data_IF_479192221572
#
_entry.id   IF_479192221572
#
_cell.length_a   1.000
_cell.length_b   1.000
_cell.length_c   1.000
_cell.angle_alpha   90.00
_cell.angle_beta   90.00
_cell.angle_gamma   90.00
#
_symmetry.space_group_name_H-M   'P 1'
#
loop_
_entity.id
_entity.type
_entity.pdbx_description
1 polymer ?
#
# COMPACT_ATOMS: atom_id res chain seq x y z
N UNK A 1 -4.74 17.50 -0.60
CA UNK A 1 -3.29 17.26 -0.80
C UNK A 1 -2.98 17.30 -2.20
N UNK A 2 -1.49 17.74 -2.83
CA UNK A 2 -1.26 17.47 -4.23
C UNK A 2 -0.04 16.72 -4.36
N UNK A 3 0.04 15.32 -4.75
CA UNK A 3 1.51 15.27 -4.97
C UNK A 3 1.81 14.89 -6.08
N UNK A 4 3.53 15.14 -6.14
CA UNK A 4 4.04 14.90 -7.51
C UNK A 4 5.05 13.65 -7.42
N UNK A 5 4.34 13.02 -8.39
CA UNK A 5 5.48 11.66 -8.38
C UNK A 5 6.28 11.92 -9.56
N UNK A 6 7.35 12.76 -9.63
CA UNK A 6 8.37 13.19 -10.66
C UNK A 6 9.60 11.68 -10.53
N UNK A 7 9.35 11.57 -12.05
CA UNK A 7 10.42 10.04 -12.35
C UNK A 7 11.88 10.43 -11.66
N UNK A 8 12.28 11.68 -11.38
CA UNK A 8 13.74 12.19 -11.30
C UNK A 8 14.05 12.18 -9.95
N UNK A 9 13.35 12.02 -8.60
CA UNK A 9 13.55 11.88 -7.13
C UNK A 9 13.81 10.46 -6.98
N UNK A 10 13.30 9.30 -7.60
CA UNK A 10 12.92 7.94 -7.75
C UNK A 10 14.57 7.25 -7.54
N UNK A 11 14.81 7.24 -8.67
CA UNK A 11 16.40 7.08 -8.89
C UNK A 11 17.26 7.24 -7.88
N UNK A 12 17.96 7.75 -7.65
CA UNK A 12 18.89 8.27 -6.58
C UNK A 12 19.02 7.79 -5.18
N UNK A 13 18.28 7.83 -4.39
CA UNK A 13 17.98 7.96 -3.55
C UNK A 13 17.08 6.56 -2.85
N UNK A 14 16.16 5.39 -3.08
CA UNK A 14 15.44 4.58 -2.90
C UNK A 14 15.67 2.87 -2.99
N UNK A 15 16.55 2.76 -3.86
CA UNK A 15 17.00 1.23 -4.39
C UNK A 15 17.78 0.54 -3.52
N UNK A 16 18.85 1.84 -3.07
CA UNK A 16 20.32 1.08 -2.92
C UNK A 16 19.90 0.67 -0.68
N UNK A 17 18.68 1.11 -0.34
CA UNK A 17 18.30 1.11 1.05
C UNK A 17 17.78 0.02 1.48
N UNK A 18 17.29 -0.65 0.62
CA UNK A 18 16.42 -2.00 0.84
C UNK A 18 17.24 -3.42 0.53
N UNK A 19 18.11 -3.06 -0.41
CA UNK A 19 19.55 -4.16 -0.71
C UNK A 19 18.55 -5.23 -1.38
N UNK A 20 17.32 -5.21 -2.29
CA UNK A 20 16.69 -6.26 -3.43
C UNK A 20 16.54 -5.68 -4.34
N UNK A 21 16.55 -6.09 -6.06
CA UNK A 21 16.35 -5.99 -6.95
C UNK A 21 14.55 -5.74 -7.13
N UNK A 22 14.18 -4.34 -6.57
CA UNK A 22 12.62 -4.16 -6.65
C UNK A 22 12.00 -3.97 -7.63
N UNK A 23 10.83 -4.51 -7.66
CA UNK A 23 9.95 -4.17 -8.45
C UNK A 23 9.62 -2.61 -8.32
N UNK A 24 9.46 -1.74 -9.22
CA UNK A 24 9.84 -0.48 -10.08
C UNK A 24 8.38 0.09 -9.17
N UNK A 25 7.38 -0.43 -8.38
CA UNK A 25 6.26 0.36 -8.01
C UNK A 25 6.82 0.89 -6.43
N UNK A 26 7.89 0.18 -5.97
CA UNK A 26 8.43 0.40 -4.87
C UNK A 26 9.25 2.05 -4.33
N UNK A 27 9.35 1.97 -5.55
CA UNK A 27 10.10 3.72 -6.19
C UNK A 27 9.11 4.34 -5.76
N UNK A 28 7.86 4.26 -6.50
CA UNK A 28 6.29 4.99 -6.40
C UNK A 28 6.17 5.21 -4.62
N UNK A 29 5.85 4.13 -3.77
CA UNK A 29 5.91 3.93 -2.25
C UNK A 29 6.85 4.30 -1.75
N UNK A 30 7.69 4.17 -1.75
CA UNK A 30 9.06 5.31 -0.88
C UNK A 30 8.45 6.57 -1.35
N UNK A 31 8.54 7.40 -2.20
CA UNK A 31 8.10 8.84 -2.24
C UNK A 31 7.21 9.21 -2.15
N UNK A 32 5.78 8.04 -2.21
CA UNK A 32 4.68 8.66 -1.02
C UNK A 32 4.60 8.41 0.41
N UNK A 33 5.56 7.77 0.84
CA UNK A 33 5.59 7.58 1.85
C UNK A 33 6.54 9.05 2.59
N UNK A 34 7.01 9.97 2.09
CA UNK A 34 7.72 10.84 2.02
C UNK A 34 6.64 12.26 2.14
N UNK A 35 5.01 12.05 1.53
CA UNK A 35 4.75 12.94 1.91
C UNK A 35 3.75 13.15 3.13
N UNK A 36 3.60 12.19 4.05
CA UNK A 36 3.06 11.67 4.91
C UNK A 36 4.22 11.88 6.30
N UNK A 37 3.54 12.79 7.30
CA UNK A 37 4.76 12.66 8.24
C UNK A 37 3.68 12.25 9.86
N UNK A 38 4.28 11.58 10.52
CA UNK A 38 3.54 10.80 11.58
C UNK A 38 2.20 10.06 11.59
N UNK A 39 2.29 9.46 10.46
CA UNK A 39 1.04 8.96 9.91
C UNK A 39 1.14 7.97 9.85
N UNK A 40 -0.28 7.38 9.94
CA UNK A 40 -0.37 5.66 9.71
C UNK A 40 -0.21 5.82 8.08
N UNK A 41 -0.10 4.64 7.79
CA UNK A 41 0.07 3.94 6.48
C UNK A 41 -0.15 2.37 7.05
N UNK A 42 -0.82 1.44 5.98
CA UNK A 42 -1.52 0.34 5.84
C UNK A 42 -1.31 -0.48 4.17
N UNK A 43 -0.05 -1.42 4.64
CA UNK A 43 -0.11 -2.32 3.28
C UNK A 43 -0.58 -3.53 3.54
N UNK A 44 -1.39 -4.09 2.28
CA UNK A 44 -2.21 -4.93 2.31
C UNK A 44 -1.86 -6.18 1.31
N UNK A 45 -1.05 -7.35 1.72
CA UNK A 45 -0.41 -8.36 1.12
C UNK A 45 0.85 -8.07 1.50
N UNK A 46 1.79 -8.76 2.62
CA UNK A 46 3.10 -8.55 2.85
C UNK A 46 3.92 -9.36 2.27
N UNK A 47 3.77 -10.61 2.04
CA UNK A 47 4.29 -11.28 0.84
C UNK A 47 5.82 -11.40 1.43
N UNK A 48 6.80 -10.95 0.81
CA UNK A 48 8.38 -10.53 1.26
C UNK A 48 8.91 -9.54 2.15
N UNK A 49 7.20 -8.62 2.26
CA UNK A 49 7.51 -7.19 3.06
C UNK A 49 8.53 -6.16 2.13
N UNK A 50 8.62 -6.30 0.79
CA UNK A 50 8.87 -5.26 -0.13
C UNK A 50 8.04 -3.81 0.37
N UNK A 51 7.09 -4.12 -0.16
CA UNK A 51 5.83 -3.23 -0.10
C UNK A 51 5.96 -2.26 1.31
N UNK A 52 5.67 -3.04 2.29
CA UNK A 52 5.73 -2.72 3.54
C UNK A 52 7.49 -1.59 3.77
N UNK A 53 8.45 -2.27 3.70
CA UNK A 53 9.87 -2.07 3.53
C UNK A 53 9.89 -0.31 3.21
N UNK A 54 9.37 -0.26 1.67
CA UNK A 54 9.22 0.87 0.83
C UNK A 54 8.31 2.14 1.44
N UNK A 55 7.16 1.49 1.94
CA UNK A 55 6.59 2.57 2.70
C UNK A 55 6.95 3.31 4.79
N UNK A 56 7.69 2.65 4.74
CA UNK A 56 8.55 2.81 6.20
C UNK A 56 9.65 3.76 5.55
N UNK A 57 9.88 4.28 4.80
CA UNK A 57 10.82 4.96 4.37
C UNK A 57 11.17 6.21 4.99
N UNK A 58 9.87 6.60 5.21
CA UNK A 58 9.66 8.34 6.29
C UNK A 58 9.44 7.44 7.85
N UNK A 59 10.61 7.45 8.09
CA UNK A 59 10.85 6.99 9.75
C UNK A 59 9.16 7.25 10.59
N UNK A 60 9.04 8.12 10.18
CA UNK A 60 8.18 9.15 11.32
C UNK A 60 7.09 8.15 11.39
N UNK A 61 6.56 7.58 9.75
CA UNK A 61 5.72 6.96 9.84
C UNK A 61 5.24 5.94 10.35
N UNK A 62 4.14 5.01 10.61
CA UNK A 62 3.73 4.10 11.29
C UNK A 62 3.00 3.25 10.33
N UNK A 63 3.91 2.13 10.22
CA UNK A 63 3.19 0.96 8.84
C UNK A 63 2.49 -0.07 9.45
N UNK A 64 1.31 -0.57 9.19
CA UNK A 64 0.82 -1.90 9.08
C UNK A 64 0.77 -2.47 8.16
N UNK A 65 1.30 -3.75 7.88
CA UNK A 65 1.41 -4.53 7.02
C UNK A 65 0.57 -5.35 7.67
N UNK A 66 -0.64 -6.20 6.60
CA UNK A 66 -1.02 -7.68 6.47
C UNK A 66 -0.87 -8.41 6.03
N UNK A 67 -1.33 -9.71 6.21
CA UNK A 67 -1.17 -10.80 4.99
C UNK A 67 -2.40 -11.77 6.14
N UNK A 68 -2.43 -13.04 5.32
CA UNK A 68 -3.05 -14.04 5.70
C UNK A 68 -2.03 -15.02 5.93
N UNK A 69 -1.23 -15.02 5.32
CA UNK A 69 -0.22 -16.30 6.33
C UNK A 69 1.29 -15.14 6.89
N UNK A 70 2.41 -16.08 7.07
CA UNK A 70 3.07 -16.30 7.98
C UNK A 70 4.46 -15.78 6.61
N UNK A 71 5.02 -14.96 6.36
CA UNK A 71 6.24 -15.39 5.25
C UNK A 71 7.70 -15.15 6.39
N UNK A 72 8.67 -15.88 6.50
CA UNK A 72 9.76 -15.42 7.64
C UNK A 72 10.92 -14.62 6.58
N UNK A 73 10.78 -14.47 5.24
CA UNK A 73 11.63 -13.38 4.71
C UNK A 73 11.29 -11.90 5.14
N UNK A 74 9.51 -12.11 5.16
CA UNK A 74 9.04 -10.86 6.02
C UNK A 74 9.44 -10.53 7.19
N UNK A 75 9.73 -11.32 8.04
CA UNK A 75 9.75 -11.28 9.47
C UNK A 75 11.30 -11.18 9.55
N UNK A 76 12.07 -11.86 8.67
CA UNK A 76 14.08 -11.14 8.82
C UNK A 76 14.14 -9.88 8.06
N UNK A 77 13.51 -9.52 7.20
CA UNK A 77 13.62 -8.20 6.47
C UNK A 77 13.04 -6.95 7.68
N UNK A 78 11.94 -7.28 8.65
CA UNK A 78 10.91 -6.05 9.51
C UNK A 78 12.38 -6.56 10.67
N UNK A 79 13.17 -7.16 11.01
CA UNK A 79 13.86 -6.87 12.49
C UNK A 79 14.78 -5.47 12.25
N UNK A 80 14.74 -4.64 10.74
CA UNK A 80 15.83 -4.06 10.93
C UNK A 80 15.01 -2.11 10.75
N UNK A 81 13.66 -2.94 10.75
CA UNK A 81 12.34 -1.30 10.80
C UNK A 81 12.13 -1.28 11.93
N UNK A 82 11.93 -0.27 12.36
CA UNK A 82 11.56 -0.10 13.97
C UNK A 82 9.72 0.35 13.96
N UNK A 83 9.65 1.15 12.69
CA UNK A 83 8.11 1.44 11.69
C UNK A 83 7.32 0.78 11.48
N UNK A 84 7.60 -0.19 11.26
CA UNK A 84 7.05 -1.66 10.77
C UNK A 84 6.43 -2.40 11.67
N UNK A 85 4.88 -2.64 12.23
CA UNK A 85 3.94 -3.61 12.49
C UNK A 85 3.79 -4.77 11.31
N UNK A 86 4.00 -6.12 11.67
CA UNK A 86 3.38 -7.17 10.64
C UNK A 86 2.49 -8.08 11.54
N UNK A 87 1.35 -8.00 10.45
CA UNK A 87 0.25 -8.51 11.59
C UNK A 87 -0.70 -9.59 10.78
N UNK A 88 -1.10 -10.46 11.08
CA UNK A 88 -1.79 -11.83 10.65
C UNK A 88 -3.09 -12.08 10.82
N UNK A 89 -3.89 -11.55 9.43
CA UNK A 89 -5.38 -11.95 9.74
C UNK A 89 -5.76 -11.31 8.29
N UNK A 90 -7.36 -11.85 8.06
CA UNK A 90 -7.66 -11.77 6.97
C UNK A 90 -9.19 -10.51 7.16
N UNK A 91 -8.43 -9.15 6.43
CA UNK A 91 -9.32 -7.87 7.50
C UNK A 91 -10.42 -8.17 6.31
N UNK A 92 -10.79 -8.98 5.23
CA UNK A 92 -12.01 -8.89 4.85
C UNK A 92 -12.90 -9.93 5.11
N UNK A 93 -12.71 -10.99 5.36
CA UNK A 93 -13.64 -12.04 5.58
C UNK A 93 -13.50 -12.12 7.18
N UNK A 94 -12.99 -10.90 8.11
CA UNK A 94 -13.63 -10.55 9.67
C UNK A 94 -14.20 -9.16 9.10
N UNK A 95 -14.23 -8.58 8.17
CA UNK A 95 -15.82 -7.65 8.15
C UNK A 95 -15.16 -6.64 8.96
N UNK A 96 -13.88 -6.57 8.77
CA UNK A 96 -12.52 -5.18 9.60
C UNK A 96 -13.08 -4.82 10.62
N UNK A 97 -13.36 -6.25 11.44
CA UNK A 97 -13.82 -5.87 13.07
C UNK A 97 -12.94 -7.08 13.66
N UNK A 98 -11.69 -7.91 12.79
CA UNK A 98 -11.06 -8.57 13.84
C UNK A 98 -9.77 -7.80 14.49
N UNK A 99 -9.14 -8.37 15.43
CA UNK A 99 -8.31 -8.19 16.10
C UNK A 99 -6.88 -9.45 15.32
N UNK A 100 -6.29 -8.84 14.47
CA UNK A 100 -5.36 -9.23 14.19
C UNK A 100 -3.73 -10.12 14.94
N UNK A 101 -3.06 -11.15 14.87
CA UNK A 101 -2.23 -10.90 15.48
C UNK A 101 -0.61 -10.53 15.13
N UNK A 102 -0.14 -9.76 16.03
CA UNK A 102 1.09 -9.08 15.87
C UNK A 102 1.81 -9.77 15.80
N UNK A 103 2.94 -10.24 14.69
CA UNK A 103 3.97 -10.95 14.77
C UNK A 103 5.48 -10.12 15.24
N UNK A 104 6.41 -10.91 15.69
CA UNK A 104 7.56 -10.38 15.90
C UNK A 104 8.40 -10.21 14.95
N UNK A 105 8.93 -9.78 14.72
CA UNK A 105 9.79 -8.59 15.96
C UNK A 105 9.23 -7.08 15.97
N UNK A 106 7.98 -6.93 15.83
CA UNK A 106 7.85 -5.67 15.89
C UNK A 106 6.80 -5.59 17.37
N UNK A 107 7.23 -6.62 18.62
CA UNK A 107 7.01 -6.06 19.85
C UNK A 107 6.87 -4.75 20.53
N UNK A 108 6.28 -3.77 19.64
CA UNK A 108 6.07 -2.88 20.55
C UNK A 108 4.74 -2.95 21.32
N UNK A 109 4.58 -2.86 22.64
CA UNK A 109 3.30 -3.03 23.38
C UNK A 109 2.87 -1.48 23.16
N UNK A 110 1.68 -1.61 22.38
CA UNK A 110 1.24 -0.50 21.92
C UNK A 110 -0.45 -1.79 22.08
N UNK A 111 -1.24 -1.14 22.59
CA UNK A 111 -3.00 -1.40 22.74
C UNK A 111 -3.32 -1.79 21.29
N UNK A 112 -3.46 -2.86 21.08
CA UNK A 112 -3.67 -3.37 19.40
C UNK A 112 -4.78 -2.52 19.16
N UNK A 113 -4.87 -1.56 18.49
CA UNK A 113 -6.43 -1.19 17.37
C UNK A 113 -6.95 -2.27 16.69
N UNK A 114 -8.18 -2.39 17.06
CA UNK A 114 -8.75 -2.90 15.52
C UNK A 114 -8.00 -3.08 14.59
N UNK A 115 -8.66 -3.99 13.61
CA UNK A 115 -8.37 -3.28 11.99
C UNK A 115 -9.52 -2.34 11.80
N UNK A 116 -10.26 -1.94 11.63
CA UNK A 116 -10.98 -0.47 11.39
C UNK A 116 -10.35 0.19 11.82
N UNK A 117 -10.06 0.39 12.89
CA UNK A 117 -9.47 1.45 13.59
C UNK A 117 -8.05 1.91 12.86
N UNK A 118 -7.43 1.16 12.70
CA UNK A 118 -6.17 1.43 12.19
C UNK A 118 -6.61 2.05 10.26
N UNK A 119 -7.18 0.95 9.38
CA UNK A 119 -8.02 1.46 8.11
C UNK A 119 -7.91 2.89 8.19
N UNK A 120 -9.28 3.12 9.20
CA UNK A 120 -9.71 4.73 9.14
C UNK A 120 -8.66 5.49 9.65
N UNK A 121 -7.96 4.92 10.47
CA UNK A 121 -6.51 6.28 11.06
C UNK A 121 -5.81 6.27 9.98
N UNK A 122 -5.50 5.39 8.96
CA UNK A 122 -4.60 5.63 7.73
C UNK A 122 -4.77 6.56 6.27
N UNK A 123 -3.87 7.02 6.04
CA UNK A 123 -3.45 8.42 5.35
C UNK A 123 -3.04 7.70 4.08
N UNK A 124 -2.52 6.74 4.28
CA UNK A 124 -2.09 5.78 2.61
C UNK A 124 -2.56 4.65 2.98
N UNK A 125 -3.16 3.67 1.72
CA UNK A 125 -3.20 2.39 1.72
C UNK A 125 -2.56 1.83 0.47
N UNK A 126 -1.84 0.62 0.52
CA UNK A 126 -1.17 0.43 -0.49
C UNK A 126 -1.80 -1.26 -0.34
N UNK A 127 -2.59 -1.33 -1.69
CA UNK A 127 -3.64 -2.87 -1.84
C UNK A 127 -2.91 -3.96 -2.74
N UNK A 128 -2.17 -4.53 -2.67
CA UNK A 128 -1.37 -5.82 -3.36
C UNK A 128 -1.35 -7.35 -2.83
N UNK A 129 -3.12 -7.68 -2.66
CA UNK A 129 -3.50 -9.21 -2.07
C UNK A 129 -4.13 -9.97 -3.08
N UNK A 130 -3.51 -11.20 -3.11
CA UNK A 130 -3.72 -12.47 -4.11
C UNK A 130 -4.95 -12.85 -3.93
N UNK A 131 -5.83 -13.43 -5.03
CA UNK A 131 -5.05 -13.62 -6.20
C UNK A 131 -5.53 -12.61 -7.62
N UNK A 132 -5.98 -11.28 -7.21
CA UNK A 132 -5.80 -10.05 -8.48
C UNK A 132 -7.19 -10.67 -8.81
N UNK A 133 -7.96 -10.82 -8.88
CA UNK A 133 -9.47 -11.26 -9.26
C UNK A 133 -10.36 -10.30 -9.33
N UNK A 134 -10.33 -9.28 -8.58
CA UNK A 134 -11.21 -8.15 -8.80
C UNK A 134 -12.53 -8.83 -8.29
N UNK A 135 -12.39 -9.67 -7.00
CA UNK A 135 -13.72 -9.56 -5.80
C UNK A 135 -12.87 -9.29 -4.52
N UNK A 136 -11.96 -9.29 -4.07
CA UNK A 136 -11.81 -8.67 -2.58
C UNK A 136 -11.39 -7.33 -2.91
N UNK A 137 -10.71 -6.91 -4.18
CA UNK A 137 -10.33 -5.22 -3.79
C UNK A 137 -11.52 -4.46 -3.70
N UNK A 138 -12.74 -4.87 -4.66
CA UNK A 138 -13.93 -4.12 -4.47
C UNK A 138 -14.43 -3.69 -2.72
N UNK A 139 -14.26 -4.60 -2.35
CA UNK A 139 -14.75 -4.96 -1.45
C UNK A 139 -14.08 -4.04 -0.03
N UNK A 140 -12.52 -3.65 -0.65
CA UNK A 140 -11.94 -2.76 0.52
C UNK A 140 -12.20 -1.80 0.01
N UNK A 141 -12.31 -0.97 -1.37
CA UNK A 141 -13.16 0.26 -1.40
C UNK A 141 -14.15 0.79 -1.34
N UNK A 142 -15.36 -0.37 -1.08
CA UNK A 142 -16.31 -0.18 -0.59
C UNK A 142 -16.35 0.03 0.74
N UNK A 143 -15.72 -0.67 1.32
CA UNK A 143 -15.34 -0.03 2.98
C UNK A 143 -14.83 1.47 3.21
N UNK A 144 -14.17 1.49 2.36
CA UNK A 144 -13.48 3.05 2.90
C UNK A 144 -14.14 3.88 2.20
N UNK A 145 -15.03 3.87 1.39
CA UNK A 145 -16.28 5.06 0.98
C UNK A 145 -17.19 4.86 1.69
N UNK A 146 -17.87 3.72 2.39
CA UNK A 146 -18.91 3.37 3.14
C UNK A 146 -18.70 4.26 4.31
N UNK A 147 -17.15 4.60 4.88
CA UNK A 147 -16.57 4.99 6.67
C UNK A 147 -16.21 6.41 6.34
N UNK A 148 -16.47 7.50 5.07
CA UNK A 148 -15.59 8.31 4.79
C UNK A 148 -14.59 8.62 5.04
N UNK A 149 -13.67 7.48 4.59
CA UNK A 149 -11.93 7.97 4.65
C UNK A 149 -11.79 8.58 3.58
N UNK A 150 -10.54 9.20 3.95
CA UNK A 150 -9.88 10.95 3.15
C UNK A 150 -8.23 10.58 2.59
N UNK A 151 -7.66 9.23 2.73
CA UNK A 151 -6.95 9.25 2.01
C UNK A 151 -6.55 9.10 0.89
N UNK A 152 -5.27 8.14 0.57
CA UNK A 152 -5.05 7.98 -0.89
C UNK A 152 -4.83 6.22 -1.12
N UNK A 153 -5.41 5.63 -2.01
CA UNK A 153 -5.30 4.19 -2.23
C UNK A 153 -4.27 3.79 -3.52
N UNK A 154 -3.54 3.20 -3.30
CA UNK A 154 -2.74 2.82 -4.14
C UNK A 154 -2.67 1.41 -4.36
N UNK A 155 -3.00 0.75 -5.86
CA UNK A 155 -3.59 -0.40 -6.25
C UNK A 155 -1.83 -1.06 -7.17
N UNK A 156 -1.65 -2.08 -6.54
CA UNK A 156 -1.08 -3.03 -7.79
C UNK A 156 -2.05 -3.55 -9.01
N UNK A 157 -1.19 -4.05 -9.91
CA UNK A 157 -1.34 -5.34 -10.29
C UNK A 157 -2.69 -5.07 -11.61
N UNK A 158 -3.45 -3.32 -11.56
CA UNK A 158 -4.43 -3.00 -12.37
C UNK A 158 -4.39 -3.55 -14.16
N UNK A 159 -3.06 -3.51 -14.18
CA UNK A 159 -2.96 -3.83 -16.09
C UNK A 159 -3.92 -4.83 -16.62
N UNK A 160 -3.54 -4.94 -17.80
CA UNK A 160 -4.52 -6.16 -18.60
C UNK A 160 -3.92 -7.60 -18.37
N UNK A 161 -2.78 -7.72 -17.56
CA UNK A 161 -2.59 -9.19 -17.68
C UNK A 161 -3.30 -9.89 -16.64
N UNK A 162 -4.19 -8.91 -15.43
CA UNK A 162 -5.30 -8.99 -14.60
C UNK A 162 -6.42 -8.59 -15.40
N UNK A 163 -7.30 -9.01 -15.94
CA UNK A 163 -8.19 -8.82 -16.76
C UNK A 163 -9.68 -8.23 -16.07
N UNK A 164 -9.71 -9.49 -14.38
CA UNK A 164 -11.20 -8.96 -13.57
C UNK A 164 -10.71 -7.25 -12.93
N UNK A 165 -9.39 -7.32 -12.41
CA UNK A 165 -8.76 -6.05 -11.50
C UNK A 165 -8.74 -5.22 -12.76
N UNK A 166 -8.27 -5.19 -14.09
CA UNK A 166 -8.36 -4.17 -15.16
C UNK A 166 -9.92 -3.47 -15.76
N UNK A 167 -10.89 -4.73 -15.32
CA UNK A 167 -11.78 -3.87 -15.73
C UNK A 167 -12.97 -3.26 -14.26
N UNK A 168 -12.54 -4.02 -12.98
CA UNK A 168 -12.73 -2.98 -11.73
C UNK A 168 -12.39 -2.35 -11.67
N UNK A 169 -11.04 -1.42 -12.02
CA UNK A 169 -10.05 -0.73 -12.18
C UNK A 169 -11.18 0.90 -12.43
N UNK A 170 -11.60 -0.10 -13.85
CA UNK A 170 -12.08 1.05 -14.97
C UNK A 170 -13.37 1.28 -14.82
N UNK A 171 -13.79 0.70 -13.52
CA UNK A 171 -15.03 1.03 -12.72
C UNK A 171 -15.04 2.16 -11.95
N UNK A 172 -14.20 2.03 -11.51
CA UNK A 172 -13.83 3.19 -10.02
C UNK A 172 -14.47 4.75 -10.47
N UNK A 173 -15.28 5.48 -10.12
CA UNK A 173 -15.90 6.32 -10.06
C UNK A 173 -15.26 7.77 -9.23
N UNK A 174 -14.53 7.19 -8.48
CA UNK A 174 -13.44 8.24 -7.77
C UNK A 174 -11.97 8.90 -8.56
N UNK A 175 -11.74 9.74 -8.60
CA UNK A 175 -10.52 10.05 -9.25
C UNK A 175 -9.51 9.31 -9.51
N UNK A 176 -9.29 8.55 -10.47
CA UNK A 176 -7.98 7.82 -10.49
C UNK A 176 -7.03 8.04 -11.52
N UNK A 177 -5.53 7.44 -11.06
CA UNK A 177 -4.72 7.89 -11.44
C UNK A 177 -3.60 6.45 -12.00
N UNK A 178 -3.38 6.25 -13.12
CA UNK A 178 -2.64 5.61 -13.80
C UNK A 178 -1.23 5.46 -13.81
N UNK A 179 -0.12 4.78 -13.08
CA UNK A 179 1.22 5.15 -13.20
C UNK A 179 1.70 4.33 -14.29
N UNK A 180 1.94 5.17 -15.23
CA UNK A 180 2.62 4.25 -16.30
C UNK A 180 4.15 4.53 -16.01
N UNK A 181 5.33 3.14 -16.22
CA UNK A 181 6.37 3.18 -15.82
C UNK A 181 7.18 2.49 -17.64
N UNK A 182 8.06 2.31 -17.71
CA UNK A 182 8.84 1.41 -19.02
C UNK A 182 8.48 -0.14 -18.33
N UNK A 183 8.59 -0.18 -16.98
CA UNK A 183 8.62 -1.78 -16.63
C UNK A 183 7.01 -2.20 -16.03
N UNK A 184 6.76 -1.13 -15.58
CA UNK A 184 5.02 -1.67 -14.91
C UNK A 184 4.06 -1.21 -16.14
N UNK A 185 4.48 -1.80 -17.45
CA UNK A 185 3.08 -1.18 -18.45
C UNK A 185 2.39 -2.57 -18.71
N UNK A 186 2.52 -3.37 -17.97
CA UNK A 186 1.64 -4.99 -18.20
C UNK A 186 0.73 -4.77 -17.07
N UNK A 187 2.01 -4.85 -15.78
CA UNK A 187 0.74 -5.13 -14.70
C UNK A 187 0.18 -4.12 -14.19
N UNK A 188 0.72 -2.92 -13.98
CA UNK A 188 0.28 -1.13 -13.94
C UNK A 188 -0.21 -1.24 -12.29
N UNK A 189 0.37 0.31 -12.06
CA UNK A 189 -0.02 0.96 -10.95
C UNK A 189 -1.12 1.85 -10.64
N UNK A 190 -2.05 1.96 -9.93
CA UNK A 190 -2.85 3.07 -9.90
C UNK A 190 -2.66 3.56 -8.32
N UNK A 191 -3.16 5.07 -8.48
CA UNK A 191 -3.74 5.59 -7.52
C UNK A 191 -5.40 5.85 -7.63
N UNK A 192 -5.92 5.80 -6.18
CA UNK A 192 -7.33 5.99 -6.50
C UNK A 192 -7.16 7.54 -5.06
N UNK A 193 -7.86 8.49 -5.64
CA UNK A 193 -7.90 9.75 -4.52
C UNK A 193 -9.21 10.08 -4.04
N UNK A 194 -8.93 9.96 -2.71
CA UNK A 194 -10.73 10.16 -1.66
C UNK A 194 -10.10 12.13 -1.48
N UNK A 195 -11.37 12.28 -1.40
CA UNK A 195 -11.99 14.20 -0.67
C UNK A 195 -10.88 14.68 -1.80
N UNK A 196 -10.99 14.79 -2.73
CA UNK A 196 -10.44 16.06 -3.64
C UNK A 196 -8.67 16.23 -3.62
N UNK A 197 -7.79 14.83 -3.42
CA UNK A 197 -7.33 14.70 -3.17
C UNK A 197 -6.56 14.52 -4.73
N UNK A 198 -5.39 15.17 -4.89
CA UNK A 198 -4.84 15.42 -6.77
C UNK A 198 -3.71 14.72 -6.71
N UNK A 199 -3.40 13.84 -8.04
CA UNK A 199 -1.77 13.77 -8.38
C UNK A 199 -1.50 14.71 -9.35
N UNK A 200 -0.66 15.39 -9.18
CA UNK A 200 0.01 16.85 -9.51
C UNK A 200 0.64 16.25 -11.22
N UNK A 201 0.88 15.29 -11.25
CA UNK A 201 1.64 14.86 -12.90
C UNK A 201 1.30 14.13 -13.78
N UNK A 202 0.89 14.40 -14.84
CA UNK A 202 1.18 13.33 -15.96
C UNK A 202 2.04 12.45 -15.66
N UNK A 203 1.71 11.84 -14.97
CA UNK A 203 3.35 10.69 -14.87
C UNK A 203 3.40 9.48 -15.62
N UNK A 204 3.97 10.35 -16.97
CA UNK A 204 4.02 10.29 -18.11
C UNK A 204 5.09 9.52 -17.65
N UNK A 205 6.12 8.38 -17.11
CA UNK A 205 6.87 7.86 -17.21
C UNK A 205 7.35 7.02 -18.43
N UNK A 206 8.37 7.73 -19.52
CA UNK A 206 8.77 7.91 -20.39
C UNK A 206 9.56 6.35 -20.62
#
# INVERSE_FOLDING_TARGET
>A
MNFDLRENIIEQTSYKAIGRNLEHYYAILVQLSTYFTDSVIVDLGTNRGGSAAALSYNKSNEVYTFDIAINDEAISLFEQYENITYLIGNCIENNWHGQPQIIPPGLRIRPLKSEKEIFLSSELIFLDIDPHDGVQEPQVLDFLITNDWKGIMVCDDIGHQHPPMHDWWNSIELPTYTIRNKYAALKGTGVVCFDGQEILSDVRVS
#
